data_IF_096040344143
#
_entry.id   IF_096040344143
#
_cell.length_a   1.000
_cell.length_b   1.000
_cell.length_c   1.000
_cell.angle_alpha   90.00
_cell.angle_beta   90.00
_cell.angle_gamma   90.00
#
_symmetry.space_group_name_H-M   'P 1'
#
loop_
_entity.id
_entity.type
_entity.pdbx_description
1 polymer ?
#
# COMPACT_ATOMS: atom_id res chain seq x y z
N UNK A 1 -15.99 6.86 -15.62
CA UNK A 1 -14.78 6.29 -15.60
C UNK A 1 -14.52 4.38 -15.75
N UNK A 2 -14.24 3.93 -16.30
CA UNK A 2 -14.60 2.62 -16.08
C UNK A 2 -13.30 2.03 -15.42
N UNK A 3 -13.40 0.71 -14.68
CA UNK A 3 -12.33 -0.12 -14.38
C UNK A 3 -11.44 -0.56 -15.07
N UNK A 4 -11.46 -1.08 -16.02
CA UNK A 4 -9.94 -1.25 -16.75
C UNK A 4 -9.57 0.28 -16.97
N UNK A 5 -10.02 1.61 -17.16
CA UNK A 5 -8.80 2.51 -17.71
C UNK A 5 -8.52 3.31 -16.35
N UNK A 6 -9.38 3.37 -14.52
CA UNK A 6 -8.75 3.44 -13.58
C UNK A 6 -7.55 2.80 -13.40
N UNK A 7 -7.91 0.99 -13.49
CA UNK A 7 -6.63 0.54 -12.64
C UNK A 7 -5.64 1.04 -14.45
N UNK A 8 -5.47 1.56 -15.58
CA UNK A 8 -4.39 1.41 -16.28
C UNK A 8 -3.78 2.96 -15.42
N UNK A 9 -4.41 3.90 -15.41
CA UNK A 9 -4.22 5.39 -14.83
C UNK A 9 -3.36 5.56 -13.75
N UNK A 10 -3.71 4.51 -12.51
CA UNK A 10 -3.16 4.05 -11.63
C UNK A 10 -1.60 3.13 -11.96
N UNK A 11 -1.91 1.88 -12.44
CA UNK A 11 -0.87 1.85 -13.00
C UNK A 11 -0.03 2.34 -13.51
N UNK A 12 0.13 3.65 -14.24
CA UNK A 12 0.49 4.20 -15.36
C UNK A 12 1.75 5.24 -14.27
N UNK A 13 0.74 5.55 -13.39
CA UNK A 13 1.11 6.15 -12.36
C UNK A 13 2.73 5.57 -11.23
N UNK A 14 2.21 4.45 -10.95
CA UNK A 14 2.97 3.65 -9.55
C UNK A 14 3.96 3.01 -10.07
N UNK A 15 3.28 1.93 -11.63
CA UNK A 15 4.57 1.11 -11.82
C UNK A 15 5.39 1.65 -13.04
N UNK A 16 5.07 2.41 -14.25
CA UNK A 16 6.01 3.22 -15.26
C UNK A 16 6.83 4.58 -14.89
N UNK A 17 6.60 5.13 -13.70
CA UNK A 17 7.34 6.41 -13.31
C UNK A 17 8.69 5.78 -12.45
N UNK A 18 9.03 4.92 -12.02
CA UNK A 18 10.28 4.25 -11.83
C UNK A 18 10.42 4.78 -9.99
N UNK A 19 8.69 4.23 -9.37
CA UNK A 19 9.01 4.15 -7.75
C UNK A 19 9.73 2.94 -7.29
N UNK A 20 10.75 3.95 -6.30
CA UNK A 20 11.19 2.50 -5.53
C UNK A 20 10.61 2.39 -3.98
N UNK A 21 10.79 0.84 -3.54
CA UNK A 21 10.50 1.06 -2.10
C UNK A 21 11.69 1.46 -0.81
N UNK A 22 10.90 2.40 -0.22
CA UNK A 22 11.35 2.94 0.71
C UNK A 22 10.95 4.57 1.59
N UNK A 23 11.11 5.30 1.68
CA UNK A 23 10.31 6.21 2.60
C UNK A 23 11.80 7.36 2.59
N UNK A 24 11.09 8.87 2.66
CA UNK A 24 11.68 10.12 2.45
C UNK A 24 11.39 10.93 3.29
N UNK A 25 12.37 11.16 4.68
CA UNK A 25 12.24 12.33 5.71
C UNK A 25 13.35 13.06 5.61
N UNK A 26 12.68 14.18 6.10
CA UNK A 26 13.67 15.45 6.18
C UNK A 26 15.10 15.49 5.23
N UNK A 27 14.88 15.40 3.75
CA UNK A 27 15.53 15.40 3.10
C UNK A 27 16.07 14.36 2.35
N UNK A 28 16.15 13.38 3.27
CA UNK A 28 17.35 12.12 3.32
C UNK A 28 16.09 10.91 2.81
N UNK A 29 16.71 10.07 1.74
CA UNK A 29 16.03 8.67 1.25
C UNK A 29 16.33 7.94 2.01
N UNK A 30 15.79 6.96 2.37
CA UNK A 30 16.18 4.96 3.19
C UNK A 30 15.60 4.57 2.13
N UNK A 31 16.53 3.69 1.58
CA UNK A 31 15.75 2.55 0.78
C UNK A 31 16.25 1.10 1.46
N UNK A 32 16.05 0.28 1.38
CA UNK A 32 16.26 -0.99 2.41
C UNK A 32 17.55 -1.94 1.03
N UNK A 33 18.60 -2.32 1.30
CA UNK A 33 19.82 -3.17 0.23
C UNK A 33 19.15 -4.27 -0.38
N UNK A 34 18.62 -4.44 -1.37
CA UNK A 34 18.02 -5.36 -2.05
C UNK A 34 18.48 -6.52 -2.55
N UNK A 35 20.00 -7.01 -1.73
CA UNK A 35 20.59 -7.84 -2.18
C UNK A 35 20.54 -8.92 -0.88
N UNK A 36 19.95 -7.90 0.18
CA UNK A 36 19.60 -8.84 1.57
C UNK A 36 18.37 -9.59 1.61
N UNK A 37 17.88 -10.58 2.18
CA UNK A 37 17.01 -11.55 2.34
C UNK A 37 15.99 -10.19 2.97
N UNK A 38 16.98 -9.90 4.60
CA UNK A 38 16.15 -8.56 5.40
C UNK A 38 17.47 -7.38 5.87
N UNK A 39 16.71 -6.02 5.40
CA UNK A 39 17.81 -5.64 5.88
C UNK A 39 17.42 -5.04 7.48
N UNK A 40 17.97 -5.31 8.27
CA UNK A 40 17.46 -5.16 9.48
C UNK A 40 18.04 -3.34 9.97
N UNK A 41 18.50 -2.62 9.40
CA UNK A 41 19.14 -1.10 9.20
C UNK A 41 17.65 -0.38 8.83
N UNK A 42 17.38 -0.63 7.55
CA UNK A 42 16.10 -0.17 6.91
C UNK A 42 15.15 -0.32 8.13
N UNK A 43 15.03 -1.69 8.25
CA UNK A 43 13.51 -1.76 9.51
C UNK A 43 13.69 -1.35 10.84
N UNK A 44 14.68 -1.15 11.21
CA UNK A 44 14.85 0.03 12.50
C UNK A 44 14.55 1.14 12.10
N UNK A 45 15.03 2.03 10.88
CA UNK A 45 14.51 3.40 10.29
C UNK A 45 13.04 3.04 10.35
N UNK A 46 12.65 2.26 9.54
CA UNK A 46 11.20 2.85 9.13
C UNK A 46 10.00 2.27 10.76
N UNK A 47 10.59 1.23 11.68
CA UNK A 47 10.01 1.34 12.74
C UNK A 47 9.78 2.67 13.71
N UNK A 48 11.25 3.56 13.65
CA UNK A 48 11.57 4.67 14.60
C UNK A 48 11.11 5.97 14.03
N UNK A 49 11.63 6.15 12.50
CA UNK A 49 11.46 7.68 12.29
C UNK A 49 10.54 7.64 11.48
N UNK A 50 9.89 6.91 10.32
CA UNK A 50 8.89 6.37 9.10
C UNK A 50 7.84 7.07 9.48
N UNK A 51 6.79 8.31 8.99
CA UNK A 51 6.01 8.72 8.69
C UNK A 51 4.92 8.85 7.47
N UNK A 52 3.88 8.54 7.47
CA UNK A 52 3.01 8.51 5.91
C UNK A 52 3.24 9.83 5.21
N UNK A 53 3.49 9.62 3.87
CA UNK A 53 4.10 10.33 3.31
C UNK A 53 2.99 11.15 2.65
N UNK A 54 2.91 12.57 2.70
CA UNK A 54 1.99 13.13 2.00
C UNK A 54 2.33 12.96 0.23
N UNK A 55 0.90 12.61 -0.54
CA UNK A 55 1.06 12.14 -1.55
C UNK A 55 1.90 12.74 -3.13
N UNK A 56 2.17 14.03 -2.48
CA UNK A 56 3.34 15.27 -3.49
C UNK A 56 4.06 14.70 -2.72
N UNK A 57 5.06 14.56 -1.68
CA UNK A 57 6.44 14.03 -1.86
C UNK A 57 6.34 12.61 -2.23
N UNK A 58 5.62 11.72 -2.38
CA UNK A 58 5.66 10.69 -2.81
C UNK A 58 6.05 10.54 -4.40
N UNK A 59 5.14 11.62 -4.78
CA UNK A 59 5.55 11.92 -6.91
C UNK A 59 6.36 12.47 -6.79
N UNK A 60 7.23 13.42 -6.08
CA UNK A 60 8.03 14.20 -6.35
C UNK A 60 9.84 13.36 -5.51
N UNK A 61 9.50 12.13 -4.97
CA UNK A 61 10.46 11.79 -4.04
C UNK A 61 10.50 10.45 -5.22
N UNK A 62 9.98 9.79 -5.70
CA UNK A 62 9.52 8.45 -5.88
C UNK A 62 9.90 7.42 -5.32
N UNK A 63 9.65 7.79 -4.12
CA UNK A 63 9.75 6.40 -3.30
C UNK A 63 8.92 6.42 -2.40
N UNK A 64 8.36 5.06 -1.82
CA UNK A 64 7.46 4.90 -0.64
C UNK A 64 6.84 3.62 -0.48
N UNK A 65 6.67 2.79 0.95
CA UNK A 65 6.09 1.98 1.28
C UNK A 65 5.01 1.59 0.62
N UNK A 66 4.55 0.40 1.68
CA UNK A 66 3.15 -0.07 0.92
C UNK A 66 1.95 1.19 1.53
N UNK A 67 1.94 1.84 2.68
CA UNK A 67 1.18 2.94 2.92
C UNK A 67 1.36 4.00 2.27
N UNK A 68 2.43 4.51 1.84
CA UNK A 68 2.46 5.33 0.73
C UNK A 68 2.04 5.09 -0.55
N UNK A 69 2.31 4.23 -0.79
CA UNK A 69 1.47 4.21 -2.29
C UNK A 69 -0.20 3.59 -2.37
N UNK A 70 -0.36 2.90 -1.34
CA UNK A 70 -2.13 3.07 -1.33
C UNK A 70 -2.60 4.62 -0.54
N UNK A 71 -2.08 5.71 -0.13
CA UNK A 71 -2.10 6.86 0.39
C UNK A 71 -2.39 7.87 -1.44
N UNK A 72 -1.19 7.32 -1.91
CA UNK A 72 -0.85 7.94 -3.43
C UNK A 72 -1.90 7.29 -4.21
N UNK A 73 -2.40 5.73 -4.12
CA UNK A 73 -3.35 5.38 -5.22
C UNK A 73 -4.95 6.35 -4.54
N UNK A 74 -5.12 6.45 -3.33
CA UNK A 74 -6.19 6.76 -2.86
C UNK A 74 -6.52 8.33 -2.80
N UNK A 75 -5.60 9.34 -3.50
CA UNK A 75 -5.44 10.71 -3.31
C UNK A 75 -5.96 10.85 -5.51
N UNK A 76 -4.94 9.75 -5.97
CA UNK A 76 -5.69 9.82 -7.16
C UNK A 76 -6.58 9.36 -7.28
N UNK A 77 -7.49 8.69 -6.88
CA UNK A 77 -8.84 8.36 -6.66
C UNK A 77 -9.78 9.11 -6.18
N UNK A 78 -9.71 9.70 -5.27
CA UNK A 78 -10.42 11.08 -4.35
C UNK A 78 -10.69 12.17 -5.52
N UNK A 79 -10.14 12.66 -6.26
CA UNK A 79 -9.66 13.48 -7.75
C UNK A 79 -11.18 13.20 -8.24
N UNK A 80 -11.35 11.84 -8.79
CA UNK A 80 -12.31 11.61 -9.74
C UNK A 80 -13.28 10.91 -8.92
N UNK A 81 -13.79 11.38 -7.58
CA UNK A 81 -14.51 10.56 -6.86
C UNK A 81 -15.07 9.31 -7.12
N UNK A 82 -14.25 8.38 -7.04
CA UNK A 82 -13.76 7.03 -7.13
C UNK A 82 -13.86 6.42 -5.56
N UNK A 83 -14.69 5.91 -4.93
CA UNK A 83 -14.60 5.62 -3.55
C UNK A 83 -13.34 4.48 -3.44
N UNK A 84 -12.50 4.48 -2.10
CA UNK A 84 -11.56 3.35 -1.97
C UNK A 84 -11.84 3.18 -0.53
N UNK A 85 -11.10 1.79 -0.13
CA UNK A 85 -10.86 1.29 1.07
C UNK A 85 -9.10 0.91 1.45
N UNK A 86 -8.74 1.25 2.64
CA UNK A 86 -7.32 0.86 2.75
C UNK A 86 -7.42 -0.40 3.66
N UNK A 87 -6.56 -1.44 3.60
CA UNK A 87 -7.05 -2.55 4.41
C UNK A 87 -5.48 -3.04 4.96
N UNK A 88 -4.99 -3.49 6.07
CA UNK A 88 -4.48 -3.89 6.81
C UNK A 88 -4.34 -5.54 6.92
N UNK A 89 -3.33 -6.21 5.89
CA UNK A 89 -3.16 -7.62 5.83
C UNK A 89 -2.19 -8.42 6.60
N UNK A 90 -2.24 -8.61 7.80
CA UNK A 90 -1.81 -9.14 9.02
C UNK A 90 -1.65 -10.96 9.10
N UNK A 91 -0.93 -11.42 8.99
CA UNK A 91 -0.23 -12.43 9.22
C UNK A 91 -0.23 -13.24 10.58
N UNK A 92 -1.05 -13.39 11.00
CA UNK A 92 -0.94 -14.09 12.72
C UNK A 92 0.37 -14.97 12.80
N UNK A 93 0.70 -15.92 11.69
CA UNK A 93 1.81 -16.77 12.27
C UNK A 93 3.47 -16.09 12.24
N UNK A 94 2.93 -15.43 10.87
CA UNK A 94 4.61 -14.86 10.44
C UNK A 94 4.54 -13.80 11.33
N UNK A 95 3.65 -12.73 11.50
CA UNK A 95 3.69 -11.41 11.94
C UNK A 95 3.49 -10.54 10.82
N UNK A 96 4.22 -10.77 9.60
CA UNK A 96 4.21 -10.05 8.77
C UNK A 96 2.93 -9.19 8.33
N UNK A 97 2.94 -7.73 7.82
CA UNK A 97 1.79 -6.60 7.58
C UNK A 97 2.42 -6.02 6.23
N UNK A 98 0.84 -6.33 5.80
CA UNK A 98 0.81 -5.40 4.14
C UNK A 98 -0.05 -4.18 4.18
N UNK A 99 0.05 -3.09 3.73
CA UNK A 99 -1.39 -2.64 3.46
C UNK A 99 -1.56 -2.27 2.23
N UNK A 100 -3.02 -2.93 1.34
CA UNK A 100 -3.28 -2.70 0.36
C UNK A 100 -4.41 -1.92 -0.01
N UNK A 101 -5.17 -1.29 -0.87
CA UNK A 101 -6.36 -0.64 -1.37
C UNK A 101 -7.37 -1.64 -2.29
N UNK A 102 -8.28 -1.04 -1.83
CA UNK A 102 -9.80 -1.46 -2.91
C UNK A 102 -10.39 -0.81 -3.33
N UNK A 103 -10.84 -0.17 -4.33
CA UNK A 103 -12.06 0.67 -4.59
C UNK A 103 -13.26 0.24 -5.47
N UNK A 104 -14.12 0.81 -5.62
CA UNK A 104 -15.58 0.78 -5.84
C UNK A 104 -15.85 1.20 -7.24
N UNK A 105 -16.05 0.41 -8.24
CA UNK A 105 -16.63 0.95 -9.23
C UNK A 105 -17.61 -0.29 -10.37
N UNK A 106 -18.62 0.11 -10.75
CA UNK A 106 -19.42 -0.97 -11.62
C UNK A 106 -20.08 -1.69 -10.61
N UNK A 107 -20.17 -1.30 -9.60
CA UNK A 107 -20.99 -2.10 -8.60
C UNK A 107 -20.02 -3.21 -8.10
N UNK A 108 -18.61 -3.57 -8.76
CA UNK A 108 -17.49 -4.24 -8.08
C UNK A 108 -16.86 -3.78 -7.19
N UNK A 109 -15.98 -4.39 -6.66
CA UNK A 109 -14.73 -4.15 -5.45
C UNK A 109 -13.25 -4.93 -5.95
N UNK A 110 -12.58 -3.91 -6.35
CA UNK A 110 -11.25 -4.00 -7.35
C UNK A 110 -9.69 -3.83 -6.41
N UNK A 111 -9.43 -4.67 -6.24
CA UNK A 111 -7.86 -4.88 -6.05
C UNK A 111 -7.16 -4.81 -6.59
N UNK A 112 -5.99 -3.76 -6.65
CA UNK A 112 -4.99 -3.47 -7.43
C UNK A 112 -3.23 -3.03 -6.24
N UNK A 113 -2.49 -4.18 -6.74
CA UNK A 113 -1.62 -4.10 -5.73
C UNK A 113 -0.08 -2.88 -6.56
N UNK A 114 0.19 -1.96 -6.05
CA UNK A 114 0.84 -1.12 -6.43
C UNK A 114 2.35 -0.68 -5.86
N UNK A 115 2.39 -1.62 -4.53
CA UNK A 115 3.84 -1.44 -3.69
C UNK A 115 4.61 -1.09 -4.50
N UNK A 116 6.04 -0.39 -4.79
CA UNK A 116 6.94 -0.57 -5.50
C UNK A 116 8.03 -1.79 -5.25
N UNK A 117 7.23 -2.69 -5.07
CA UNK A 117 8.65 -4.44 -4.88
C UNK A 117 8.12 -4.67 -6.26
N UNK A 118 9.13 -4.51 -6.78
CA UNK A 118 8.68 -5.38 -8.76
C UNK A 118 9.30 -6.36 -8.31
N UNK A 119 9.94 -6.76 -7.73
CA UNK A 119 10.23 -8.47 -7.05
C UNK A 119 8.93 -8.98 -6.89
N UNK A 120 8.46 -8.89 -6.60
CA UNK A 120 7.22 -9.40 -5.55
C UNK A 120 6.82 -9.94 -6.71
N UNK A 121 6.23 -11.89 -6.89
CA UNK A 121 5.03 -11.86 -7.44
C UNK A 121 3.40 -11.58 -7.33
N UNK A 122 3.44 -10.71 -6.29
CA UNK A 122 2.44 -9.93 -6.58
C UNK A 122 2.32 -8.47 -6.95
N UNK A 123 3.64 -7.88 -7.26
CA UNK A 123 3.27 -6.72 -7.76
C UNK A 123 2.82 -6.35 -9.29
N UNK A 124 1.99 -5.22 -9.47
CA UNK A 124 1.24 -5.01 -10.30
C UNK A 124 -0.16 -6.18 -10.29
N UNK A 125 -0.54 -6.79 -9.67
CA UNK A 125 -1.83 -7.72 -9.26
C UNK A 125 -2.79 -6.83 -9.43
N UNK A 126 -4.18 -7.22 -10.30
CA UNK A 126 -5.33 -6.99 -10.24
C UNK A 126 -6.55 -7.74 -10.46
N UNK A 127 -7.56 -7.92 -9.57
CA UNK A 127 -7.90 -8.48 -9.27
C UNK A 127 -9.43 -7.60 -9.17
N UNK A 128 -10.52 -8.33 -9.55
CA UNK A 128 -12.19 -7.90 -9.80
C UNK A 128 -12.97 -8.78 -8.72
N UNK A 129 -13.74 -8.25 -7.58
CA UNK A 129 -14.67 -9.52 -6.75
C UNK A 129 -16.20 -8.88 -7.31
N UNK A 130 -17.11 -9.91 -7.08
CA UNK A 130 -18.60 -9.27 -7.08
C UNK A 130 -18.47 -7.68 -5.60
N UNK A 131 -18.26 -8.28 -4.14
CA UNK A 131 -18.35 -7.32 -3.76
C UNK A 131 -17.08 -7.56 -2.90
N UNK A 132 -16.97 -6.04 -1.74
CA UNK A 132 -16.43 -6.39 -0.89
C UNK A 132 -15.76 -7.45 0.50
N UNK A 133 -16.90 -8.56 0.50
CA UNK A 133 -16.81 -9.75 1.01
C UNK A 133 -16.36 -11.05 0.94
N UNK A 134 -16.72 -10.86 -0.99
CA UNK A 134 -15.73 -11.85 -1.30
C UNK A 134 -13.98 -11.27 -1.78
N UNK A 135 -13.77 -10.34 -1.25
CA UNK A 135 -12.41 -9.75 -1.27
C UNK A 135 -12.01 -10.27 0.42
N UNK A 136 -13.07 -9.89 1.02
CA UNK A 136 -12.26 -9.69 2.60
C UNK A 136 -12.02 -11.21 3.04
N UNK A 137 -12.95 -12.18 2.20
CA UNK A 137 -13.14 -13.62 2.38
C UNK A 137 -11.49 -14.38 1.92
N UNK A 138 -11.38 -13.89 0.50
CA UNK A 138 -10.25 -14.43 -0.20
C UNK A 138 -8.80 -14.39 0.48
N UNK A 139 -9.04 -12.74 0.77
CA UNK A 139 -7.78 -12.65 1.67
C UNK A 139 -7.84 -12.64 3.37
N UNK A 140 -8.53 -13.13 3.63
CA UNK A 140 -8.46 -13.95 5.07
C UNK A 140 -7.90 -15.22 5.08
N UNK A 141 -8.12 -16.54 4.25
CA UNK A 141 -7.43 -17.61 4.50
C UNK A 141 -6.26 -17.73 4.72
N UNK A 142 -5.61 -18.74 5.58
CA UNK A 142 -4.39 -18.94 5.64
C UNK A 142 -3.85 -18.06 7.17
N UNK A 143 -4.92 -18.26 7.53
CA UNK A 143 -5.14 -17.13 9.16
C UNK A 143 -4.38 -15.75 8.77
N UNK A 144 -4.58 -15.40 7.77
CA UNK A 144 -4.64 -13.80 7.77
C UNK A 144 -5.36 -12.63 8.34
N UNK A 145 -5.58 -12.07 8.78
CA UNK A 145 -6.69 -10.52 9.40
C UNK A 145 -6.99 -9.60 8.19
N UNK A 146 -7.35 -9.10 8.02
CA UNK A 146 -8.01 -8.36 7.09
C UNK A 146 -9.05 -7.27 7.50
N UNK A 147 -8.16 -6.21 8.21
CA UNK A 147 -8.75 -5.04 8.62
C UNK A 147 -8.50 -3.90 8.02
N UNK A 148 -9.75 -3.15 8.17
CA UNK A 148 -10.24 -2.03 7.66
C UNK A 148 -9.54 -0.76 8.18
N UNK A 149 -8.52 -0.61 7.93
CA UNK A 149 -7.73 1.00 8.38
C UNK A 149 -8.00 2.38 7.94
N UNK A 150 -8.37 2.14 7.11
CA UNK A 150 -9.08 3.26 6.10
C UNK A 150 -8.73 4.78 6.94
N UNK A 151 -9.25 4.71 7.85
CA UNK A 151 -9.53 6.47 8.77
C UNK A 151 -8.11 6.55 9.81
N UNK A 152 -7.32 5.13 9.81
CA UNK A 152 -6.04 5.12 10.81
C UNK A 152 -4.64 5.42 9.69
N UNK A 153 -4.74 5.91 8.76
CA UNK A 153 -3.76 5.79 7.51
C UNK A 153 -3.92 7.06 7.23
N UNK A 154 -3.30 7.82 8.06
CA UNK A 154 -2.53 9.21 8.15
C UNK A 154 -1.39 10.42 7.75
N UNK A 155 -1.83 10.80 6.70
CA UNK A 155 -0.36 12.13 6.40
C UNK A 155 0.00 12.57 7.33
N UNK A 156 1.42 12.02 7.95
CA UNK A 156 2.47 13.03 8.35
C UNK A 156 2.56 12.30 10.15
N UNK A 157 1.83 11.12 10.10
CA UNK A 157 1.49 10.50 11.42
C UNK A 157 2.12 9.22 11.17
N UNK A 158 2.74 8.46 12.67
CA UNK A 158 3.45 7.06 12.66
C UNK A 158 1.95 6.02 11.78
N UNK A 159 1.97 5.13 11.82
CA UNK A 159 1.43 3.85 11.08
C UNK A 159 1.29 3.35 12.96
N UNK A 160 0.49 3.63 14.16
CA UNK A 160 0.69 2.97 14.92
C UNK A 160 -0.13 1.42 14.77
N UNK A 161 -1.39 1.46 14.20
CA UNK A 161 -1.85 0.17 13.89
C UNK A 161 -0.70 -1.19 13.15
N UNK A 162 0.47 -0.61 12.56
CA UNK A 162 1.54 -1.46 12.27
C UNK A 162 2.23 -2.09 13.52
N UNK A 163 2.51 -1.18 14.55
CA UNK A 163 3.21 -1.11 15.81
C UNK A 163 2.37 -2.27 16.87
N UNK A 164 1.48 -1.68 16.58
CA UNK A 164 0.52 -2.29 17.75
C UNK A 164 0.54 -3.93 17.71
N UNK A 165 0.76 -3.98 16.31
CA UNK A 165 0.63 -5.78 16.04
C UNK A 165 2.12 -6.39 15.65
N UNK A 166 3.30 -5.93 15.98
CA UNK A 166 4.27 -6.35 15.59
C UNK A 166 5.26 -7.13 17.04
N UNK A 167 3.80 -6.58 18.28
CA UNK A 167 4.66 -7.25 19.91
C UNK A 167 3.69 -8.36 19.72
#
# INVERSE_FOLDING_TARGET
MLIKETCKLLKQELLDNGYEYGFYLNGKTYKPDMTKDFDKKFFDHLLTEYCIQDPKDTMKAKVGTCNDAVVLMRYILDKRNIPSKIWLLHDKLSGKQHTVLTFYLENKTVYLELTPQSGKPWYGKELIFDNERSFVDEYSKGGIEVIDVTDSVLIGERPDFLLSRMV
#
